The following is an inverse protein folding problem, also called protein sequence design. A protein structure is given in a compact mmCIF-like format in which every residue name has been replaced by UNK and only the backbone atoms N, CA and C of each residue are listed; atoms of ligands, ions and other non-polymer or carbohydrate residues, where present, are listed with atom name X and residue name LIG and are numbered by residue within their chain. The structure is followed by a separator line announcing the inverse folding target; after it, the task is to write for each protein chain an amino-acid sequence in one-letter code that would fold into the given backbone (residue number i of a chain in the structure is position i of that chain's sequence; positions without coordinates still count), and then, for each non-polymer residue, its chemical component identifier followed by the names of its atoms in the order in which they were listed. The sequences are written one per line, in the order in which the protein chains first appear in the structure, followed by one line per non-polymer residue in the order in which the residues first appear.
data_IF_393977307796
#
_entry.id   IF_393977307796
#
_cell.length_a   1.000
_cell.length_b   1.000
_cell.length_c   1.000
_cell.angle_alpha   90.00
_cell.angle_beta   90.00
_cell.angle_gamma   90.00
#
_symmetry.space_group_name_H-M   'P 1'
#
loop_
_entity.id
_entity.type
_entity.pdbx_description
1 polymer ?
#
# COMPACT_ATOMS: atom_id res chain seq x y z
N UNK A 1 9.25 -20.20 -27.69
CA UNK A 1 8.45 -19.84 -26.20
C UNK A 1 7.91 -18.37 -26.49
N UNK A 2 6.89 -18.04 -27.01
CA UNK A 2 6.29 -16.71 -27.28
C UNK A 2 6.02 -15.96 -26.04
N UNK A 3 6.31 -14.67 -26.11
CA UNK A 3 6.43 -13.67 -24.79
C UNK A 3 5.22 -13.24 -24.12
N UNK A 4 5.19 -13.27 -22.92
CA UNK A 4 4.29 -12.55 -21.77
C UNK A 4 4.12 -11.11 -22.78
N UNK A 5 3.34 -10.97 -23.41
CA UNK A 5 2.60 -9.99 -23.57
C UNK A 5 2.50 -8.81 -22.35
N UNK A 6 3.35 -7.71 -21.86
CA UNK A 6 3.08 -7.19 -20.55
C UNK A 6 1.86 -6.19 -20.49
N UNK A 7 0.84 -6.90 -20.41
CA UNK A 7 -0.68 -6.15 -19.84
C UNK A 7 -0.21 -6.15 -18.48
N UNK A 8 -0.56 -4.52 -18.34
CA UNK A 8 -0.24 -4.37 -16.35
C UNK A 8 -1.87 -4.91 -15.61
N UNK A 9 -1.49 -6.02 -14.89
CA UNK A 9 -2.63 -6.12 -14.04
C UNK A 9 -3.82 -5.12 -14.22
N UNK A 10 -5.22 -4.90 -15.08
CA UNK A 10 -5.65 -4.03 -14.33
C UNK A 10 -6.64 -3.76 -12.66
N UNK A 11 -6.25 -2.23 -12.09
CA UNK A 11 -6.18 -2.26 -10.96
C UNK A 11 -8.71 -1.74 -11.31
N UNK A 12 -8.87 -1.22 -9.81
CA UNK A 12 -10.31 -1.30 -9.83
C UNK A 12 -10.26 -0.29 -10.93
N UNK A 13 -11.58 -0.23 -11.41
CA UNK A 13 -12.22 1.04 -11.96
C UNK A 13 -13.07 1.82 -11.08
N UNK A 14 -12.89 3.29 -11.07
CA UNK A 14 -13.47 4.11 -10.12
C UNK A 14 -15.20 3.41 -10.46
N UNK A 15 -15.68 2.85 -9.34
CA UNK A 15 -17.38 2.27 -9.93
C UNK A 15 -18.23 1.98 -8.62
N UNK A 16 -18.75 2.62 -8.28
CA UNK A 16 -19.80 2.49 -7.26
C UNK A 16 -19.92 1.79 -6.01
N UNK A 17 -19.36 2.47 -4.43
CA UNK A 17 -19.79 2.60 -3.41
C UNK A 17 -20.27 0.87 -2.58
N UNK A 18 -20.13 0.16 -3.31
CA UNK A 18 -20.51 -0.99 -2.39
C UNK A 18 -19.84 -2.14 -1.99
N UNK A 19 -18.55 -1.55 -1.58
CA UNK A 19 -17.47 -2.13 -1.35
C UNK A 19 -17.99 -2.53 0.67
N UNK A 20 -18.60 -1.94 1.30
CA UNK A 20 -19.44 -2.22 2.41
C UNK A 20 -20.45 -3.03 3.06
N UNK A 21 -20.75 -3.57 1.02
CA UNK A 21 -21.69 -4.92 1.66
C UNK A 21 -21.23 -6.25 1.23
N UNK A 22 -19.90 -6.24 0.94
CA UNK A 22 -19.38 -7.39 1.09
C UNK A 22 -18.28 -7.48 2.16
N UNK A 23 -18.41 -8.70 3.07
CA UNK A 23 -17.92 -8.61 4.49
C UNK A 23 -16.32 -8.44 4.21
N UNK A 24 -15.23 -7.15 4.94
CA UNK A 24 -13.84 -6.76 4.42
C UNK A 24 -13.28 -7.99 4.19
N UNK A 25 -12.78 -7.99 3.25
CA UNK A 25 -11.96 -9.33 2.35
C UNK A 25 -10.27 -9.14 2.58
N UNK A 26 -9.71 -8.67 3.92
CA UNK A 26 -8.46 -7.63 4.64
C UNK A 26 -7.86 -9.41 4.60
N UNK A 27 -5.94 -9.25 4.24
CA UNK A 27 -5.10 -9.59 4.78
C UNK A 27 -4.28 -8.67 5.29
N UNK A 28 -3.92 -9.09 6.70
CA UNK A 28 -3.14 -8.08 7.49
C UNK A 28 -1.50 -8.99 7.77
N UNK A 29 -0.67 -8.34 6.75
CA UNK A 29 0.86 -8.62 6.87
C UNK A 29 1.55 -8.42 8.49
N UNK A 30 1.79 -9.01 9.04
CA UNK A 30 2.77 -8.72 10.35
C UNK A 30 4.03 -9.90 10.52
N UNK A 31 4.88 -8.89 11.45
CA UNK A 31 6.26 -9.36 11.74
C UNK A 31 7.23 -9.02 12.62
N UNK A 32 8.01 -9.92 13.24
CA UNK A 32 8.60 -9.25 14.28
C UNK A 32 9.66 -8.75 14.31
N UNK A 33 10.23 -8.62 12.75
CA UNK A 33 11.41 -7.86 13.01
C UNK A 33 11.66 -7.23 11.61
N UNK A 34 12.45 -6.32 11.46
CA UNK A 34 12.56 -4.99 10.68
C UNK A 34 13.14 -5.57 9.37
N UNK A 35 12.86 -5.39 8.40
CA UNK A 35 13.63 -6.31 7.08
C UNK A 35 13.31 -7.80 6.68
N UNK A 36 12.61 -8.51 7.57
CA UNK A 36 11.78 -9.85 7.69
C UNK A 36 11.48 -9.92 5.91
N UNK A 37 11.56 -8.90 5.61
CA UNK A 37 10.58 -9.17 3.96
C UNK A 37 9.48 -8.92 4.06
N UNK A 38 8.51 -8.39 4.91
CA UNK A 38 6.84 -8.33 5.04
C UNK A 38 6.68 -7.34 3.66
N UNK A 39 7.53 -5.97 3.39
CA UNK A 39 7.10 -5.13 2.47
C UNK A 39 6.85 -6.41 0.80
N UNK A 40 8.23 -6.94 0.44
CA UNK A 40 8.09 -7.87 -0.39
C UNK A 40 7.39 -8.91 -0.40
N UNK A 41 6.66 -9.55 0.33
CA UNK A 41 5.88 -10.16 0.81
C UNK A 41 4.58 -10.42 -0.09
N UNK A 42 4.10 -8.63 0.74
CA UNK A 42 2.64 -7.45 0.81
C UNK A 42 2.39 -7.66 -0.70
N UNK A 43 3.47 -7.18 -1.57
CA UNK A 43 3.72 -7.27 -2.78
C UNK A 43 3.76 -8.08 -3.94
N UNK A 44 4.12 -8.78 -3.27
CA UNK A 44 4.43 -10.26 -4.26
C UNK A 44 2.89 -10.66 -4.32
N UNK A 45 2.00 -10.92 -2.83
CA UNK A 45 0.97 -11.74 -2.71
C UNK A 45 -0.28 -10.79 -3.39
N UNK A 46 -0.17 -9.58 -3.14
CA UNK A 46 -1.01 -8.35 -3.98
C UNK A 46 -1.08 -8.99 -5.57
N UNK A 47 0.59 -9.13 -6.37
CA UNK A 47 0.29 -9.19 -7.48
C UNK A 47 0.01 -10.53 -8.15
N UNK A 48 0.05 -11.61 -7.11
CA UNK A 48 -0.37 -12.74 -7.38
C UNK A 48 -2.40 -12.57 -7.16
N UNK A 49 -2.69 -11.98 -7.27
CA UNK A 49 -3.84 -12.00 -6.66
C UNK A 49 -4.29 -11.45 -7.86
N UNK A 50 -3.33 -9.91 -8.24
CA UNK A 50 -3.90 -9.37 -9.18
C UNK A 50 -3.86 -10.21 -10.98
N UNK A 51 -2.65 -11.17 -10.67
CA UNK A 51 -2.59 -12.26 -11.84
C UNK A 51 -3.77 -13.06 -11.67
N UNK A 52 -4.53 -13.31 -11.05
CA UNK A 52 -5.81 -14.08 -10.51
C UNK A 52 -7.11 -13.49 -10.94
N UNK A 53 -6.90 -12.23 -11.40
CA UNK A 53 -8.15 -11.42 -12.24
C UNK A 53 -8.88 -10.78 -10.70
N UNK A 54 -8.52 -10.81 -8.91
CA UNK A 54 -8.96 -10.10 -8.05
C UNK A 54 -8.46 -8.38 -8.27
N UNK A 55 -9.09 -7.83 -7.64
CA UNK A 55 -9.29 -6.36 -7.82
C UNK A 55 -8.68 -6.02 -6.35
N UNK A 56 -7.40 -5.87 -6.07
CA UNK A 56 -6.60 -5.47 -5.20
C UNK A 56 -5.77 -4.12 -4.61
N UNK A 57 -6.08 -3.80 -3.65
CA UNK A 57 -4.96 -2.39 -3.18
C UNK A 57 -3.87 -3.00 -2.38
N UNK A 58 -3.01 -2.71 -2.09
CA UNK A 58 -1.95 -2.49 -0.63
C UNK A 58 -2.01 -1.37 0.16
N UNK A 59 -1.33 -1.16 1.35
CA UNK A 59 -1.50 -0.35 2.21
C UNK A 59 -0.48 0.05 2.81
N UNK A 60 0.17 0.64 3.36
CA UNK A 60 0.88 0.97 4.42
C UNK A 60 0.32 2.32 5.38
N UNK A 61 -0.25 2.32 6.39
CA UNK A 61 -0.96 3.31 6.96
C UNK A 61 -0.05 4.52 7.61
N UNK A 62 0.84 3.89 8.44
CA UNK A 62 1.59 4.69 9.14
C UNK A 62 3.51 4.40 9.28
N UNK A 63 4.32 5.26 8.01
CA UNK A 63 5.78 4.98 7.79
C UNK A 63 6.73 6.49 8.24
N UNK A 64 7.51 6.09 8.68
CA UNK A 64 8.47 7.11 9.64
C UNK A 64 10.08 6.80 8.54
N UNK A 65 10.50 7.84 9.15
CA UNK A 65 11.84 8.22 8.64
C UNK A 65 11.77 8.06 7.19
N UNK A 66 10.89 8.60 6.26
CA UNK A 66 10.78 8.44 5.02
C UNK A 66 10.33 10.06 4.40
N UNK A 67 11.76 10.50 3.38
CA UNK A 67 11.57 11.87 2.56
C UNK A 67 10.82 12.26 2.20
N UNK A 68 9.96 11.10 1.36
CA UNK A 68 9.12 11.76 0.63
C UNK A 68 7.66 11.21 1.06
N UNK A 69 7.01 12.25 0.55
CA UNK A 69 5.24 12.26 0.49
C UNK A 69 4.68 10.97 0.40
N UNK A 70 5.31 9.97 -0.28
CA UNK A 70 4.88 8.70 -0.59
C UNK A 70 5.75 7.94 0.38
N UNK A 71 4.79 6.62 1.12
CA UNK A 71 5.50 5.66 1.68
C UNK A 71 6.27 5.15 0.77
N UNK A 72 7.73 4.60 1.29
CA UNK A 72 9.07 3.97 0.32
C UNK A 72 7.94 2.22 0.58
N UNK A 73 7.93 1.89 1.64
CA UNK A 73 7.02 0.38 1.08
C UNK A 73 6.23 0.15 0.37
N UNK A 74 4.90 1.46 -0.09
CA UNK A 74 4.01 1.55 -0.95
C UNK A 74 4.44 1.54 -1.88
N UNK A 75 5.13 2.37 -2.76
CA UNK A 75 6.15 2.66 -3.50
C UNK A 75 6.83 1.31 -3.93
N UNK A 76 7.01 0.66 -3.08
CA UNK A 76 8.17 -1.03 -3.51
C UNK A 76 6.77 -1.81 -3.73
N UNK A 77 6.01 -2.03 -3.04
CA UNK A 77 4.60 -2.89 -3.56
C UNK A 77 3.99 -2.86 -4.57
N UNK A 78 3.56 -1.53 -4.80
CA UNK A 78 3.38 -0.77 -6.45
C UNK A 78 4.46 -1.27 -7.70
N UNK A 79 5.55 -1.11 -7.27
CA UNK A 79 6.83 -2.09 -8.13
C UNK A 79 6.78 -2.92 -8.23
N UNK A 80 6.66 -4.14 -7.22
CA UNK A 80 6.24 -5.67 -7.29
C UNK A 80 5.27 -5.82 -8.19
N UNK A 81 4.23 -5.27 -8.07
CA UNK A 81 2.30 -5.30 -8.19
C UNK A 81 2.50 -5.48 -10.27
N UNK A 82 3.62 -4.47 -10.20
CA UNK A 82 3.42 -4.02 -11.76
C UNK A 82 2.56 -3.16 -11.90
N UNK A 83 2.77 -1.89 -10.77
CA UNK A 83 1.35 -0.95 -11.24
C UNK A 83 2.14 -0.03 -11.21
N UNK A 84 1.82 1.22 -11.72
CA UNK A 84 1.83 2.57 -11.73
C UNK A 84 1.20 3.35 -10.73
N UNK A 85 2.06 4.86 -10.64
CA UNK A 85 0.85 5.69 -9.61
C UNK A 85 0.16 6.07 -10.04
N UNK A 86 0.06 6.52 -11.29
CA UNK A 86 -1.56 6.56 -12.10
C UNK A 86 -2.44 6.07 -12.01
N UNK A 87 -1.91 4.90 -12.21
CA UNK A 87 -3.09 3.38 -12.04
C UNK A 87 -4.21 3.70 -10.86
N UNK A 88 -3.36 4.40 -9.53
CA UNK A 88 -4.07 4.15 -8.16
C UNK A 88 -3.96 5.91 -7.83
N UNK A 89 -4.36 6.28 -8.83
CA UNK A 89 -4.12 7.81 -8.16
C UNK A 89 -5.45 8.42 -7.18
N UNK A 90 -6.39 7.49 -6.99
CA UNK A 90 -7.54 8.04 -6.86
C UNK A 90 -7.41 7.21 -5.60
N UNK A 91 -6.79 6.67 -4.78
CA UNK A 91 -6.56 6.14 -3.94
C UNK A 91 -4.96 6.14 -2.90
N UNK A 92 -4.58 7.51 -3.37
CA UNK A 92 -2.78 7.83 -3.12
C UNK A 92 -3.37 8.04 -1.69
N UNK A 93 -4.14 8.67 -0.63
CA UNK A 93 -4.21 9.15 0.10
C UNK A 93 -5.09 8.02 1.14
N UNK A 94 -5.17 6.62 0.54
CA UNK A 94 -5.59 5.58 1.47
C UNK A 94 -4.56 4.42 1.84
N UNK A 95 -3.60 4.37 0.16
CA UNK A 95 -2.82 3.64 0.61
C UNK A 95 -1.01 4.02 1.84
N UNK A 96 -1.37 5.18 1.90
CA UNK A 96 -0.40 5.91 2.95
C UNK A 96 -0.50 7.16 3.66
N UNK A 97 -1.45 7.01 4.41
CA UNK A 97 -2.17 8.21 5.10
C UNK A 97 -1.40 8.76 5.59
N UNK A 98 -0.58 8.44 6.49
CA UNK A 98 0.82 8.98 7.51
C UNK A 98 2.17 8.37 7.19
N UNK A 99 2.88 9.57 6.63
CA UNK A 99 4.07 10.01 6.29
C UNK A 99 4.79 10.40 7.05
N UNK A 100 5.92 10.07 8.16
CA UNK A 100 6.87 11.35 8.91
C UNK A 100 8.37 10.84 8.07
N UNK A 101 8.86 12.35 8.16
CA UNK A 101 10.12 12.13 7.91
C UNK A 101 10.97 11.87 9.43
N UNK A 102 10.53 12.38 10.19
CA UNK A 102 11.51 11.54 11.64
C UNK A 102 11.53 10.21 11.53
N UNK A 103 12.76 9.82 11.84
CA UNK A 103 12.78 8.42 11.82
C UNK A 103 12.91 7.77 13.43
N UNK A 104 11.63 8.03 13.49
CA UNK A 104 11.40 7.65 15.13
C UNK A 104 10.30 6.77 15.41
N UNK A 105 9.61 6.34 16.36
CA UNK A 105 8.63 5.81 16.38
C UNK A 105 6.96 6.55 16.09
N UNK A 106 6.14 5.97 15.62
CA UNK A 106 4.92 6.78 15.17
C UNK A 106 4.62 7.69 16.10
N UNK A 107 4.92 8.03 17.37
CA UNK A 107 3.54 8.43 18.41
C UNK A 107 5.32 9.47 18.63
N UNK A 108 6.57 9.00 18.74
CA UNK A 108 7.53 10.72 18.90
C UNK A 108 7.49 11.28 17.51
N UNK A 109 7.55 10.60 16.30
CA UNK A 109 7.65 11.19 14.73
C UNK A 109 6.44 12.32 14.73
N UNK A 110 5.02 12.31 15.28
CA UNK A 110 4.01 13.02 15.43
C UNK A 110 4.38 14.45 16.07
N UNK A 111 5.36 13.88 17.41
CA UNK A 111 5.39 14.68 18.16
C UNK A 111 6.33 15.46 17.32
N UNK A 112 6.82 15.33 17.01
CA UNK A 112 8.45 16.08 16.54
C UNK A 112 8.02 16.96 15.25
N UNK A 113 6.93 16.28 14.23
CA UNK A 113 6.44 16.69 13.24
C UNK A 113 4.99 17.81 13.09
N UNK A 114 4.49 17.81 14.75
CA UNK A 114 3.40 18.34 14.95
C UNK A 114 2.67 18.20 14.50
N UNK A 115 2.23 16.44 14.02
CA UNK A 115 1.26 15.94 13.32
C UNK A 115 0.48 14.99 14.27
N UNK A 116 -0.66 14.90 13.99
CA UNK A 116 -0.93 13.81 14.19
C UNK A 116 -2.09 12.86 13.53
N UNK A 117 -2.22 11.37 14.05
CA UNK A 117 -2.76 10.26 13.93
C UNK A 117 -4.26 10.30 14.30
N UNK A 118 -5.18 10.23 13.26
CA UNK A 118 -6.27 9.93 13.70
C UNK A 118 -6.69 8.36 13.34
N UNK A 119 -7.20 7.47 14.92
CA UNK A 119 -7.09 6.24 14.44
C UNK A 119 -8.60 5.70 13.53
N UNK A 120 -9.90 7.52 13.68
CA UNK A 120 -11.14 6.72 12.98
C UNK A 120 -11.01 6.78 11.43
N UNK A 121 -9.93 7.44 10.70
CA UNK A 121 -9.61 8.27 9.45
C UNK A 121 -9.68 7.06 8.48
#
# INVERSE_FOLDING_TARGET
MPGASGVSPALPKSGTDNWRKSGVKGIFVTGTDTGTGKTVLTGLLARYMLEKGHNVITQKWVETGCPEFISTDAGSHLKIMGCDKNDIKDYLDCISPYVFKTAASPHLACSIEHKRINPDK
#
